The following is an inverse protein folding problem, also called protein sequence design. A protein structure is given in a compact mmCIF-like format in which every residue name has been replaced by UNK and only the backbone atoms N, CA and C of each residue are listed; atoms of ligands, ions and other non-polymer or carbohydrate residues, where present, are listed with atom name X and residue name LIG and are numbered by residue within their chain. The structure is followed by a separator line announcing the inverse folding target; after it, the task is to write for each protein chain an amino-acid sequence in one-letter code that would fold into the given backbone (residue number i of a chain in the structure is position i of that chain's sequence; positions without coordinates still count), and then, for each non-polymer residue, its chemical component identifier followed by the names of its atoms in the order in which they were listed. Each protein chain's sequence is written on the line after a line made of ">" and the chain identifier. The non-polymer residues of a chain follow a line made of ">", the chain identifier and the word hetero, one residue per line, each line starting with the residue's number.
data_IF_581057375364
#
_entry.id   IF_581057375364
#
_cell.length_a   1.000
_cell.length_b   1.000
_cell.length_c   1.000
_cell.angle_alpha   90.00
_cell.angle_beta   90.00
_cell.angle_gamma   90.00
#
_symmetry.space_group_name_H-M   'P 1'
#
loop_
_entity.id
_entity.type
_entity.pdbx_description
1 polymer ?
#
# COMPACT_ATOMS: atom_id res chain seq x y z
N UNK A 1 7.46 -24.02 9.31
CA UNK A 1 8.02 -22.44 8.63
C UNK A 1 7.59 -22.51 7.11
N UNK A 2 7.38 -21.44 6.13
CA UNK A 2 7.11 -21.56 4.52
C UNK A 2 8.47 -21.88 4.39
N UNK A 3 8.47 -23.49 3.55
CA UNK A 3 9.86 -23.80 3.06
C UNK A 3 9.93 -22.94 2.23
N UNK A 4 9.55 -21.87 1.40
CA UNK A 4 10.25 -20.97 -0.07
C UNK A 4 9.48 -19.73 -0.44
N UNK A 5 10.70 -18.75 -0.01
CA UNK A 5 10.25 -17.59 -0.45
C UNK A 5 9.74 -16.79 -1.51
N UNK A 6 8.85 -16.22 -1.89
CA UNK A 6 8.04 -15.98 -3.16
C UNK A 6 9.33 -14.90 -3.49
N UNK A 7 10.03 -13.97 -2.84
CA UNK A 7 11.11 -13.02 -3.05
C UNK A 7 12.17 -13.23 -2.47
N UNK A 8 13.66 -12.99 -2.56
CA UNK A 8 14.64 -12.83 -1.75
C UNK A 8 14.72 -11.72 -0.67
N UNK A 9 13.92 -10.68 -1.11
CA UNK A 9 13.53 -9.75 -0.01
C UNK A 9 12.17 -9.67 -0.10
N UNK A 10 11.60 -10.47 0.20
CA UNK A 10 10.15 -10.59 1.13
C UNK A 10 9.85 -10.40 2.36
N UNK A 11 10.71 -10.44 3.13
CA UNK A 11 10.44 -9.62 4.63
C UNK A 11 10.07 -8.26 4.33
N UNK A 12 11.04 -7.42 3.85
CA UNK A 12 10.98 -6.18 3.88
C UNK A 12 9.64 -5.68 2.58
N UNK A 13 9.46 -5.94 1.42
CA UNK A 13 8.71 -6.41 0.78
C UNK A 13 7.53 -6.22 1.40
N UNK A 14 7.20 -7.06 2.35
CA UNK A 14 5.50 -7.17 3.44
C UNK A 14 5.93 -5.93 4.35
N UNK A 15 6.97 -5.37 5.09
CA UNK A 15 7.23 -4.27 5.83
C UNK A 15 6.76 -2.63 5.01
N UNK A 16 7.22 -2.69 3.66
CA UNK A 16 6.93 -1.99 2.93
C UNK A 16 5.06 -1.45 2.27
N UNK A 17 4.65 -3.33 2.40
CA UNK A 17 2.56 -3.36 2.13
C UNK A 17 2.00 -2.83 3.43
N UNK A 18 2.96 -3.25 4.89
CA UNK A 18 2.12 -2.50 5.96
C UNK A 18 2.06 -0.89 6.02
N UNK A 19 3.22 -0.77 5.53
CA UNK A 19 3.13 0.79 5.16
C UNK A 19 2.36 1.58 4.33
N UNK A 20 2.07 0.70 3.29
CA UNK A 20 1.18 0.98 2.46
C UNK A 20 -0.50 1.15 2.90
N UNK A 21 -0.50 -0.01 3.64
CA UNK A 21 -1.87 -0.97 3.86
C UNK A 21 -2.36 0.51 5.66
N UNK A 22 -1.29 0.58 6.24
CA UNK A 22 -1.54 1.63 7.45
C UNK A 22 -1.55 2.92 6.60
N UNK A 23 -0.90 3.72 5.99
CA UNK A 23 -1.48 5.19 5.40
C UNK A 23 -2.38 4.65 4.57
N UNK A 24 -3.45 3.66 4.35
CA UNK A 24 -4.89 4.24 3.51
C UNK A 24 -5.71 4.54 4.44
N UNK A 25 -5.22 4.23 5.51
CA UNK A 25 -5.97 4.90 7.07
C UNK A 25 -6.75 6.58 6.71
N UNK A 26 -5.41 7.68 6.36
CA UNK A 26 -5.81 8.62 5.87
C UNK A 26 -7.09 8.95 4.80
N UNK A 27 -7.70 8.00 3.98
CA UNK A 27 -8.71 7.97 3.42
C UNK A 27 -8.60 8.42 1.82
N UNK A 28 -7.53 8.72 1.79
CA UNK A 28 -7.31 8.86 0.64
C UNK A 28 -5.69 8.55 -0.37
N UNK A 29 -5.36 8.52 -1.39
CA UNK A 29 -4.15 7.94 -1.86
C UNK A 29 -3.16 9.45 -1.71
N UNK A 30 -1.98 9.13 -0.87
CA UNK A 30 -1.13 10.33 -0.34
C UNK A 30 0.23 10.57 -1.73
N UNK A 31 -0.33 11.70 -2.04
CA UNK A 31 0.77 11.90 -3.22
C UNK A 31 1.64 12.53 -2.06
N UNK A 32 3.18 11.72 -2.31
CA UNK A 32 4.41 12.56 -1.79
C UNK A 32 5.20 11.23 -1.56
N UNK A 33 6.26 11.52 -0.89
CA UNK A 33 7.85 10.81 -0.64
C UNK A 33 7.50 10.13 0.70
N UNK A 34 7.69 8.89 1.15
CA UNK A 34 7.61 8.57 2.50
C UNK A 34 8.98 7.95 3.13
N UNK A 35 10.26 8.15 3.61
CA UNK A 35 11.13 7.56 4.04
C UNK A 35 10.69 7.04 5.81
N UNK A 36 10.91 5.87 5.85
CA UNK A 36 10.78 5.02 6.97
C UNK A 36 11.82 3.99 7.26
N UNK A 37 12.77 4.28 8.52
CA UNK A 37 13.74 3.15 9.00
C UNK A 37 13.25 2.82 10.37
N UNK A 38 13.26 1.05 10.06
CA UNK A 38 13.08 0.50 11.18
C UNK A 38 11.87 0.77 11.50
N UNK A 39 10.76 0.97 10.56
CA UNK A 39 9.31 1.25 10.78
C UNK A 39 8.36 0.20 11.23
N UNK A 40 7.50 0.25 12.28
CA UNK A 40 6.42 -0.75 12.06
C UNK A 40 5.05 0.06 12.25
N UNK A 41 3.98 -0.74 11.96
CA UNK A 41 2.69 -0.29 12.16
C UNK A 41 2.60 0.90 13.75
N UNK A 42 2.71 0.67 14.59
CA UNK A 42 2.74 1.84 15.66
C UNK A 42 3.26 2.96 15.19
N UNK A 43 4.57 2.88 14.45
CA UNK A 43 5.27 4.61 13.96
C UNK A 43 4.41 4.93 12.55
N UNK A 44 3.98 4.07 11.66
CA UNK A 44 2.83 4.30 10.74
C UNK A 44 1.78 4.86 10.90
N UNK A 45 1.02 4.42 11.72
CA UNK A 45 -0.33 4.61 12.52
C UNK A 45 -0.02 6.04 12.81
N UNK A 46 0.86 6.85 14.02
CA UNK A 46 1.45 7.84 14.46
C UNK A 46 1.72 8.78 13.30
N UNK A 47 2.51 8.28 12.34
CA UNK A 47 2.58 9.24 10.97
C UNK A 47 1.42 10.06 10.54
N UNK A 48 0.58 8.44 10.20
CA UNK A 48 -1.35 8.76 9.53
C UNK A 48 -1.51 10.01 10.40
N UNK A 49 -1.66 9.70 11.97
CA UNK A 49 -2.55 10.36 12.47
C UNK A 49 -1.72 12.58 12.71
N UNK A 50 -0.23 12.18 12.59
CA UNK A 50 0.27 13.66 12.59
C UNK A 50 -0.13 14.31 11.39
N UNK A 51 -0.21 13.38 10.08
CA UNK A 51 -0.68 14.26 9.01
C UNK A 51 -1.90 15.08 8.99
N UNK A 52 -2.78 14.00 9.55
CA UNK A 52 -4.31 14.45 9.90
C UNK A 52 -4.46 15.42 10.79
N UNK A 53 -3.85 15.14 11.97
CA UNK A 53 -3.90 16.55 12.99
C UNK A 53 -3.29 17.90 12.38
N UNK A 54 -2.23 17.68 11.45
CA UNK A 54 -1.95 19.19 11.29
C UNK A 54 -2.70 19.71 9.69
N UNK A 55 -3.91 20.08 9.29
CA UNK A 55 -4.46 20.16 8.13
C UNK A 55 -3.65 21.26 6.95
N UNK A 56 -2.63 22.36 7.81
CA UNK A 56 -1.86 23.35 7.29
C UNK A 56 -1.19 22.59 6.42
N UNK A 57 -0.50 21.41 6.62
CA UNK A 57 0.64 20.73 6.16
C UNK A 57 1.12 20.04 4.94
N UNK A 58 -0.56 19.88 4.23
CA UNK A 58 -0.84 19.02 3.15
C UNK A 58 -1.92 19.73 2.11
N UNK A 59 -2.31 19.83 1.02
CA UNK A 59 -3.66 19.94 0.46
C UNK A 59 -4.31 19.16 -0.38
N UNK A 60 -5.37 19.23 -0.82
CA UNK A 60 -5.80 18.27 -2.02
C UNK A 60 -5.40 18.69 -3.51
N UNK A 61 -4.67 17.74 -4.06
CA UNK A 61 -4.34 17.06 -5.42
C UNK A 61 -5.44 16.76 -6.21
N UNK A 62 -5.53 17.11 -7.08
CA UNK A 62 -6.61 16.34 -8.18
C UNK A 62 -5.77 15.66 -9.17
N UNK A 63 -5.47 14.19 -9.14
CA UNK A 63 -4.58 13.65 -9.62
C UNK A 63 -5.45 13.10 -11.23
N UNK A 64 -5.19 13.73 -12.58
CA UNK A 64 -5.76 13.08 -13.44
C UNK A 64 -6.10 11.65 -14.02
N UNK A 65 -7.12 11.26 -14.19
CA UNK A 65 -7.64 9.55 -14.09
C UNK A 65 -5.97 9.22 -15.37
N UNK A 66 -5.73 8.46 -14.66
CA UNK A 66 -4.66 7.83 -15.25
C UNK A 66 -5.10 7.43 -16.59
N UNK A 67 -4.39 7.15 -17.56
CA UNK A 67 -4.82 6.71 -18.79
C UNK A 67 -4.70 5.12 -18.86
N UNK A 68 -5.76 4.86 -18.28
CA UNK A 68 -5.81 2.94 -18.42
C UNK A 68 -5.05 2.27 -19.29
N UNK A 69 -5.59 2.79 -20.59
CA UNK A 69 -4.53 1.81 -21.45
C UNK A 69 -3.23 1.52 -21.46
N UNK A 70 -2.68 1.74 -20.38
CA UNK A 70 -0.96 1.55 -19.82
C UNK A 70 -0.85 0.81 -19.01
N UNK A 71 -2.17 0.15 -18.52
CA UNK A 71 -2.00 -0.65 -17.09
C UNK A 71 -1.67 -2.02 -17.92
N UNK A 72 -0.81 -2.34 -18.15
CA UNK A 72 -0.51 -3.69 -18.47
C UNK A 72 -1.43 -4.72 -17.81
N UNK A 73 -2.45 -5.29 -18.61
CA UNK A 73 -3.27 -6.55 -18.42
C UNK A 73 -2.59 -7.26 -17.68
N UNK A 74 -2.49 -7.22 -16.12
CA UNK A 74 -2.16 -7.94 -15.47
C UNK A 74 -3.33 -9.19 -15.42
N UNK A 75 -2.81 -10.71 -15.66
CA UNK A 75 -4.14 -11.34 -15.00
C UNK A 75 -4.60 -11.22 -14.08
N UNK A 76 -6.18 -11.79 -13.72
CA UNK A 76 -7.37 -11.93 -12.43
C UNK A 76 -6.83 -13.07 -12.21
N UNK A 77 -6.35 -13.87 -10.92
CA UNK A 77 -6.49 -14.65 -10.75
C UNK A 77 -8.35 -14.82 -10.24
N UNK A 78 -8.91 -15.87 -11.53
CA UNK A 78 -9.73 -16.13 -10.68
C UNK A 78 -10.25 -17.15 -9.88
N UNK A 79 -10.64 -17.81 -9.04
CA UNK A 79 -10.09 -18.71 -8.27
C UNK A 79 -11.49 -20.03 -9.23
N UNK A 80 -10.77 -20.63 -9.73
CA UNK A 80 -11.72 -22.06 -9.95
C UNK A 80 -11.92 -22.94 -8.74
N UNK A 81 -13.35 -22.70 -8.61
CA UNK A 81 -14.17 -23.45 -7.64
C UNK A 81 -14.31 -24.77 -8.34
N UNK A 82 -13.17 -25.58 -7.66
CA UNK A 82 -13.06 -27.25 -7.02
C UNK A 82 -14.12 -27.26 -6.61
N UNK A 83 -15.30 -27.83 -7.30
CA UNK A 83 -16.54 -28.15 -5.92
C UNK A 83 -17.49 -28.48 -6.81
N UNK A 84 -17.17 -29.93 -7.08
CA UNK A 84 -18.23 -30.99 -7.13
C UNK A 84 -20.03 -31.40 -7.80
N UNK A 85 -19.56 -31.59 -8.46
CA UNK A 85 -20.45 -33.51 -8.71
C UNK A 85 -20.25 -34.53 -9.44
#
# INVERSE_FOLDING_TARGET
>A
LNEVLRFEDEAVRHKMLDLIGDLALLGAPLAGLVEAHAAGHALHVALAKAILDQPQAWTWEEVPEADDSKRHHQPRFSPVFAGTA
#
